data_IF_973287879532
#
_entry.id   IF_973287879532
#
_cell.length_a   1.000
_cell.length_b   1.000
_cell.length_c   1.000
_cell.angle_alpha   90.00
_cell.angle_beta   90.00
_cell.angle_gamma   90.00
#
_symmetry.space_group_name_H-M   'P 1'
#
loop_
_entity.id
_entity.type
_entity.pdbx_description
1 polymer ?
#
# COMPACT_ATOMS: atom_id res chain seq x y z
N UNK A 1 14.97 -12.36 23.42
CA UNK A 1 14.77 -13.83 23.54
C UNK A 1 15.80 -14.51 23.09
N UNK A 2 16.94 -14.64 22.90
CA UNK A 2 18.27 -15.23 23.23
C UNK A 2 19.21 -14.74 24.42
N UNK A 3 18.75 -13.72 25.03
CA UNK A 3 20.05 -13.00 25.78
C UNK A 3 18.79 -13.06 27.79
N UNK A 4 17.57 -13.84 27.89
CA UNK A 4 17.01 -13.94 29.01
C UNK A 4 17.13 -15.33 29.34
N UNK A 5 16.45 -15.41 30.63
CA UNK A 5 15.58 -16.62 31.51
C UNK A 5 14.88 -17.55 30.64
N UNK A 6 14.60 -17.86 29.27
CA UNK A 6 14.10 -18.50 28.12
C UNK A 6 14.22 -19.20 28.09
N UNK A 7 13.65 -20.65 27.38
CA UNK A 7 14.54 -22.14 26.55
C UNK A 7 15.19 -21.55 25.99
N UNK A 8 15.22 -20.59 25.55
CA UNK A 8 15.39 -20.47 23.64
C UNK A 8 17.08 -20.08 23.85
N UNK A 9 17.42 -19.34 25.10
CA UNK A 9 18.74 -18.81 25.39
C UNK A 9 20.17 -19.89 25.69
N UNK A 10 20.09 -20.83 26.58
CA UNK A 10 20.45 -22.25 26.45
C UNK A 10 20.58 -22.93 25.30
N UNK A 11 19.62 -23.12 25.05
CA UNK A 11 19.20 -23.97 23.12
C UNK A 11 19.87 -23.21 22.02
N UNK A 12 19.76 -21.82 22.40
CA UNK A 12 20.64 -20.80 21.19
C UNK A 12 19.32 -20.90 20.08
N UNK A 13 18.28 -21.51 20.25
CA UNK A 13 17.38 -22.25 19.22
C UNK A 13 16.04 -21.37 19.35
N UNK A 14 15.41 -21.55 18.50
CA UNK A 14 13.15 -20.38 18.60
C UNK A 14 12.97 -21.16 17.48
N UNK A 15 11.76 -22.25 17.51
CA UNK A 15 10.81 -22.68 17.02
C UNK A 15 9.54 -21.49 16.71
N UNK A 16 9.46 -20.89 15.79
CA UNK A 16 8.48 -20.19 14.62
C UNK A 16 7.42 -21.20 14.04
N UNK A 17 6.04 -21.14 15.12
CA UNK A 17 4.68 -21.56 14.34
C UNK A 17 4.62 -20.96 13.15
N UNK A 18 4.12 -21.39 12.18
CA UNK A 18 3.53 -20.91 10.92
C UNK A 18 2.12 -20.31 11.24
N UNK A 19 2.33 -19.05 10.89
CA UNK A 19 0.91 -17.92 10.62
C UNK A 19 0.85 -17.63 9.56
N UNK A 20 -0.55 -17.91 9.11
CA UNK A 20 -1.29 -17.81 7.90
C UNK A 20 -1.30 -16.25 7.18
N UNK A 21 -0.29 -15.79 6.50
CA UNK A 21 -0.54 -14.41 5.90
C UNK A 21 1.27 -13.41 6.77
N UNK A 22 1.66 -14.23 7.97
CA UNK A 22 2.45 -13.72 8.47
C UNK A 22 3.80 -14.36 8.61
N UNK A 23 3.90 -15.47 8.80
CA UNK A 23 4.37 -16.49 9.53
C UNK A 23 4.82 -17.71 8.23
N UNK A 24 6.02 -17.13 7.03
CA UNK A 24 5.94 -18.06 6.39
C UNK A 24 7.56 -18.57 6.05
N UNK A 25 8.05 -19.58 5.44
CA UNK A 25 9.36 -20.18 5.11
C UNK A 25 10.10 -18.83 4.24
N UNK A 26 9.03 -18.82 3.19
CA UNK A 26 9.36 -17.64 1.85
C UNK A 26 9.36 -16.07 2.90
N UNK A 27 8.80 -15.74 3.62
CA UNK A 27 8.87 -14.11 4.59
C UNK A 27 10.04 -14.51 5.90
N UNK A 28 10.80 -15.54 6.26
CA UNK A 28 11.35 -15.50 6.91
C UNK A 28 12.82 -15.68 5.61
N UNK A 29 13.03 -16.10 4.64
CA UNK A 29 13.79 -16.40 4.01
C UNK A 29 14.08 -14.70 3.62
N UNK A 30 13.22 -13.79 3.06
CA UNK A 30 13.20 -12.85 2.71
C UNK A 30 13.94 -11.68 3.75
N UNK A 31 13.22 -11.87 5.00
CA UNK A 31 14.08 -11.80 6.25
C UNK A 31 15.28 -11.50 6.15
N UNK A 32 15.82 -12.37 6.17
CA UNK A 32 17.64 -13.06 6.31
C UNK A 32 18.09 -12.17 5.05
N UNK A 33 17.87 -12.00 3.97
CA UNK A 33 18.38 -11.74 2.86
C UNK A 33 18.26 -10.19 3.02
N UNK A 34 17.19 -9.44 3.53
CA UNK A 34 17.26 -8.22 4.13
C UNK A 34 18.27 -7.81 5.21
N UNK A 35 18.16 -8.79 6.33
CA UNK A 35 19.00 -8.04 7.35
C UNK A 35 20.72 -8.72 7.25
N UNK A 36 20.76 -9.75 6.25
CA UNK A 36 22.26 -9.96 5.75
C UNK A 36 22.86 -9.14 4.86
N UNK A 37 22.07 -8.53 3.87
CA UNK A 37 22.39 -7.84 2.45
C UNK A 37 21.63 -7.07 2.62
N UNK A 38 20.78 -6.28 3.10
CA UNK A 38 19.39 -5.13 2.59
C UNK A 38 19.29 -5.16 1.08
N UNK A 39 18.82 -6.40 0.64
CA UNK A 39 18.64 -6.61 -0.36
C UNK A 39 17.20 -7.90 -0.40
N UNK A 40 16.14 -7.44 -0.94
CA UNK A 40 15.31 -8.48 -1.20
C UNK A 40 14.85 -9.32 -2.50
N UNK A 41 14.63 -10.28 -2.84
CA UNK A 41 14.61 -11.42 -4.46
C UNK A 41 13.57 -12.21 -3.71
N UNK A 42 12.77 -11.68 -4.20
CA UNK A 42 11.39 -13.12 -4.50
C UNK A 42 11.89 -14.00 -5.69
N UNK A 43 11.90 -15.26 -5.95
CA UNK A 43 11.98 -16.11 -6.95
C UNK A 43 10.87 -16.25 -7.58
N UNK A 44 10.18 -15.33 -8.07
CA UNK A 44 8.46 -15.64 -8.48
C UNK A 44 8.49 -13.80 -9.52
N UNK A 45 7.93 -14.93 -10.65
CA UNK A 45 8.02 -14.12 -12.11
C UNK A 45 6.62 -13.37 -11.90
N UNK A 46 5.43 -13.93 -11.72
CA UNK A 46 3.58 -13.37 -11.14
C UNK A 46 3.81 -12.36 -10.20
N UNK A 47 3.24 -11.18 -11.00
CA UNK A 47 3.68 -10.23 -10.13
C UNK A 47 2.71 -9.96 -9.11
N UNK A 48 1.63 -10.34 -8.77
CA UNK A 48 0.78 -10.75 -8.19
C UNK A 48 1.09 -11.19 -6.93
N UNK A 49 1.53 -12.80 -7.21
CA UNK A 49 2.42 -13.54 -6.31
C UNK A 49 3.56 -12.87 -5.46
N UNK A 50 3.95 -11.88 -6.43
CA UNK A 50 5.37 -10.82 -6.17
C UNK A 50 4.85 -10.39 -4.47
N UNK A 51 3.61 -9.50 -4.95
CA UNK A 51 2.80 -8.26 -3.95
C UNK A 51 2.53 -9.31 -2.75
N UNK A 52 1.75 -10.39 -2.95
CA UNK A 52 1.58 -11.54 -1.43
C UNK A 52 2.80 -11.90 -0.80
N UNK A 53 4.11 -12.25 -1.36
CA UNK A 53 5.51 -12.32 -0.74
C UNK A 53 5.65 -10.88 0.24
N UNK A 54 5.85 -9.69 -1.17
CA UNK A 54 6.03 -8.71 -0.13
C UNK A 54 5.22 -8.21 1.25
N UNK A 55 3.79 -8.50 0.65
CA UNK A 55 2.83 -8.21 2.21
C UNK A 55 3.27 -8.98 3.17
N UNK A 56 3.62 -10.73 2.93
CA UNK A 56 4.07 -11.36 4.40
C UNK A 56 4.91 -10.71 4.82
N UNK A 57 5.98 -10.21 4.21
CA UNK A 57 7.21 -10.06 5.03
C UNK A 57 7.15 -8.64 6.03
N UNK A 58 6.40 -7.86 5.15
CA UNK A 58 5.33 -6.56 5.96
C UNK A 58 5.02 -6.87 7.17
N UNK A 59 4.23 -7.68 6.98
CA UNK A 59 3.14 -8.61 8.27
C UNK A 59 4.21 -9.69 9.19
N UNK A 60 5.01 -9.76 8.99
CA UNK A 60 6.02 -10.61 9.86
C UNK A 60 7.00 -9.01 10.20
N UNK A 61 7.45 -8.32 9.63
CA UNK A 61 8.47 -6.95 10.23
C UNK A 61 7.28 -6.34 11.20
N UNK A 62 5.98 -6.05 10.92
CA UNK A 62 4.71 -5.82 11.68
C UNK A 62 4.84 -6.50 13.17
N UNK A 63 5.07 -7.64 12.97
CA UNK A 63 4.56 -8.77 14.34
C UNK A 63 5.76 -8.85 15.11
N UNK A 64 6.99 -8.94 14.53
CA UNK A 64 8.25 -8.92 15.45
C UNK A 64 8.91 -7.43 15.77
N UNK A 65 7.88 -6.12 15.10
CA UNK A 65 8.93 -4.86 15.43
C UNK A 65 9.94 -4.45 14.83
N UNK A 66 10.33 -5.25 13.73
CA UNK A 66 11.33 -5.12 12.56
C UNK A 66 11.40 -3.60 12.03
N UNK A 67 12.08 -2.74 12.84
CA UNK A 67 12.03 -1.52 12.45
C UNK A 67 13.14 -0.86 11.11
N UNK A 68 12.44 -0.30 10.76
CA UNK A 68 13.38 0.04 9.30
C UNK A 68 12.72 -1.00 7.94
N UNK A 69 12.27 -1.97 8.15
CA UNK A 69 11.80 -3.11 7.35
C UNK A 69 10.37 -2.03 6.30
N UNK A 70 9.72 -1.40 7.35
CA UNK A 70 8.33 -0.81 6.47
C UNK A 70 8.54 0.18 5.42
N UNK A 71 9.87 0.98 5.53
CA UNK A 71 9.91 2.22 4.42
C UNK A 71 10.28 1.29 3.29
N UNK A 72 11.66 0.12 3.72
CA UNK A 72 11.92 -0.50 2.09
C UNK A 72 11.23 -1.29 1.47
N UNK A 73 10.22 -2.00 2.61
CA UNK A 73 9.29 -2.60 1.28
C UNK A 73 8.42 -1.75 0.78
N UNK A 74 7.99 -0.46 1.60
CA UNK A 74 7.15 0.38 0.59
C UNK A 74 7.40 0.73 -0.79
N UNK A 75 8.68 1.17 -0.69
CA UNK A 75 9.81 1.35 -1.49
C UNK A 75 9.85 0.01 -2.61
N UNK A 76 9.71 -0.66 -2.28
CA UNK A 76 9.69 -2.55 -2.87
C UNK A 76 8.38 -2.28 -3.35
N UNK A 77 7.68 -2.11 -3.11
CA UNK A 77 6.19 -2.16 -3.17
C UNK A 77 5.62 -1.34 -4.53
N UNK A 78 6.34 0.04 -3.84
CA UNK A 78 5.82 1.05 -5.16
C UNK A 78 6.53 0.73 -6.81
N UNK A 79 7.81 0.18 -6.69
CA UNK A 79 8.38 -0.89 -7.49
C UNK A 79 8.04 -1.82 -8.48
N UNK A 80 7.01 -2.51 -7.33
CA UNK A 80 6.48 -3.24 -8.37
C UNK A 80 5.50 -3.14 -9.30
N UNK A 81 4.30 -2.46 -8.44
CA UNK A 81 3.32 -1.45 -9.03
C UNK A 81 3.50 -1.04 -10.23
N UNK A 82 4.90 0.06 -10.79
CA UNK A 82 5.40 1.05 -11.28
C UNK A 82 6.02 -0.19 -13.05
N UNK A 83 6.68 -1.48 -12.27
CA UNK A 83 7.33 -2.35 -13.23
C UNK A 83 5.81 -3.02 -13.99
N UNK A 84 4.73 -3.14 -13.27
CA UNK A 84 3.78 -4.55 -13.44
C UNK A 84 2.20 -3.43 -13.57
N UNK A 85 1.96 -2.44 -14.96
CA UNK A 85 1.12 -1.60 -15.26
C UNK A 85 0.15 -2.39 -15.82
N UNK A 86 -1.50 -2.29 -16.06
CA UNK A 86 -1.75 -3.13 -16.74
C UNK A 86 -1.39 -3.39 -18.02
N UNK A 87 -2.10 -4.65 -18.44
CA UNK A 87 -0.62 -5.15 -20.24
C UNK A 87 -1.79 -4.39 -21.14
N UNK A 88 -2.81 -3.59 -20.68
CA UNK A 88 -3.68 -2.79 -22.14
C UNK A 88 -3.39 -1.49 -21.77
N UNK A 89 -2.49 -0.53 -20.82
CA UNK A 89 -2.12 0.83 -20.76
C UNK A 89 -1.36 0.54 -21.81
N UNK A 90 -1.42 1.87 -22.60
CA UNK A 90 -0.09 2.21 -23.84
C UNK A 90 -0.25 4.13 -23.67
N UNK A 91 0.55 4.53 -24.61
CA UNK A 91 0.69 5.89 -24.74
C UNK A 91 -0.31 6.29 -25.19
N UNK A 92 -1.56 6.42 -25.20
CA UNK A 92 -2.60 6.99 -26.02
C UNK A 92 -3.81 6.13 -25.36
N UNK A 93 -3.83 4.84 -24.48
CA UNK A 93 -4.80 4.57 -23.56
C UNK A 93 -4.20 4.29 -22.25
N UNK A 94 -5.26 4.53 -21.25
CA UNK A 94 -4.22 4.60 -19.85
C UNK A 94 -5.58 3.43 -19.07
N UNK A 95 -5.09 2.34 -18.63
CA UNK A 95 -6.72 1.67 -18.13
C UNK A 95 -7.07 1.96 -16.87
N UNK A 96 -7.86 1.88 -16.15
CA UNK A 96 -8.76 2.46 -14.85
C UNK A 96 -8.10 1.80 -13.77
N UNK A 97 -7.52 0.26 -13.96
CA UNK A 97 -6.50 -0.26 -13.43
C UNK A 97 -5.27 -0.83 -13.13
N UNK A 98 -4.51 0.69 -13.88
CA UNK A 98 -3.55 0.94 -14.16
C UNK A 98 -2.44 0.31 -13.30
N UNK A 99 -2.29 1.04 -12.08
CA UNK A 99 -1.58 1.06 -11.14
C UNK A 99 -1.48 0.01 -9.91
N UNK A 100 -3.30 -0.51 -9.88
CA UNK A 100 -3.85 -1.89 -8.88
C UNK A 100 -3.61 -2.97 -9.71
N UNK A 101 -3.05 -3.13 -11.10
CA UNK A 101 -3.34 -4.33 -11.74
C UNK A 101 -2.69 -5.87 -11.12
N UNK A 102 -1.71 -5.52 -10.28
CA UNK A 102 -1.44 -6.76 -9.66
C UNK A 102 -1.53 -6.92 -8.43
N UNK A 103 -2.64 -6.05 -7.74
CA UNK A 103 -3.16 -6.00 -6.49
C UNK A 103 -4.28 -6.62 -6.35
N UNK A 104 -4.45 -7.47 -5.19
CA UNK A 104 -5.99 -8.27 -5.01
C UNK A 104 -6.72 -7.06 -3.67
N UNK A 105 -7.66 -7.86 -3.27
CA UNK A 105 -8.49 -7.57 -2.21
C UNK A 105 -7.65 -7.76 -0.89
N UNK A 106 -6.91 -9.12 -1.32
CA UNK A 106 -6.56 -9.88 -0.11
C UNK A 106 -5.46 -9.14 0.53
N UNK A 107 -4.65 -8.47 -0.74
CA UNK A 107 -3.55 -7.38 -0.55
C UNK A 107 -3.51 -6.14 0.57
N UNK A 108 -5.28 -5.82 -0.04
CA UNK A 108 -5.85 -4.69 0.88
C UNK A 108 -5.81 -5.05 2.04
N UNK A 109 -6.77 -6.02 2.15
CA UNK A 109 -7.61 -6.55 3.61
C UNK A 109 -6.11 -6.79 4.80
N UNK A 110 -5.48 -7.67 3.95
CA UNK A 110 -3.90 -7.47 4.87
C UNK A 110 -2.99 -6.57 5.04
N UNK A 111 -2.81 -5.47 4.37
CA UNK A 111 -2.18 -3.75 4.88
C UNK A 111 -3.38 -3.23 5.85
N UNK A 112 -4.83 -3.19 5.71
CA UNK A 112 -5.66 -2.73 6.95
C UNK A 112 -5.05 -3.34 8.43
N UNK A 113 -4.63 -4.56 8.44
CA UNK A 113 -4.24 -5.12 10.06
C UNK A 113 -2.58 -4.50 10.33
N UNK A 114 -2.12 -3.63 9.11
CA UNK A 114 -0.84 -2.71 9.95
C UNK A 114 -1.37 -1.84 10.46
N UNK A 115 -0.37 -1.41 11.49
CA UNK A 115 -0.80 0.11 12.08
C UNK A 115 -1.16 1.31 11.54
N UNK A 116 -1.79 2.46 12.29
CA UNK A 116 -2.31 3.53 10.83
C UNK A 116 -1.08 4.29 10.42
N UNK A 117 -1.19 4.90 9.24
CA UNK A 117 0.07 5.48 8.80
C UNK A 117 1.20 4.70 8.33
N UNK A 118 0.76 3.32 8.73
CA UNK A 118 2.59 2.40 7.83
C UNK A 118 2.45 2.71 6.48
N UNK A 119 3.82 2.75 6.00
CA UNK A 119 3.93 3.53 4.49
C UNK A 119 3.53 2.48 3.68
N UNK A 120 3.36 1.28 3.82
CA UNK A 120 2.71 0.22 2.74
C UNK A 120 1.05 0.00 2.76
N UNK A 121 0.35 0.67 3.33
CA UNK A 121 -0.89 0.81 3.43
C UNK A 121 -0.95 2.37 2.74
N UNK A 122 -0.38 3.65 2.81
CA UNK A 122 -0.09 4.22 2.24
C UNK A 122 0.15 4.35 0.84
N UNK A 123 1.02 3.48 0.41
CA UNK A 123 1.08 2.96 -0.67
C UNK A 123 0.37 2.44 -1.93
N UNK A 124 -0.50 1.17 -1.13
CA UNK A 124 -1.78 1.08 -1.71
C UNK A 124 -2.96 1.76 -1.92
N UNK A 125 -3.27 2.40 -0.80
CA UNK A 125 -4.30 3.38 -0.72
C UNK A 125 -3.60 4.48 -2.46
N UNK A 126 -2.65 4.97 -2.16
CA UNK A 126 -2.10 5.73 -3.40
C UNK A 126 -2.60 5.03 -4.77
N UNK A 127 -1.80 3.88 -5.00
CA UNK A 127 -2.10 3.16 -5.91
C UNK A 127 -3.66 3.08 -6.75
N UNK A 128 -4.41 3.13 -5.96
CA UNK A 128 -5.78 3.31 -5.95
C UNK A 128 -6.37 4.74 -6.42
N UNK A 129 -6.10 5.62 -5.80
CA UNK A 129 -6.36 7.00 -5.84
C UNK A 129 -7.11 7.00 -7.23
N UNK A 130 -6.26 7.18 -8.76
CA UNK A 130 -5.83 7.58 -9.82
C UNK A 130 -7.42 6.78 -10.51
N UNK A 131 -7.37 5.08 -10.20
CA UNK A 131 -8.44 4.84 -10.64
C UNK A 131 -10.06 4.84 -10.18
N UNK A 132 -10.04 5.22 -8.90
CA UNK A 132 -10.89 5.48 -7.81
C UNK A 132 -11.69 7.28 -8.39
N UNK A 133 -10.61 8.30 -8.89
CA UNK A 133 -11.11 9.22 -9.43
C UNK A 133 -11.45 9.55 -10.86
N UNK A 134 -11.14 8.42 -11.67
CA UNK A 134 -11.88 8.16 -12.80
C UNK A 134 -12.62 7.70 -13.00
N UNK A 135 -13.17 6.31 -12.31
CA UNK A 135 -14.38 6.24 -13.10
C UNK A 135 -15.15 5.25 -11.32
N UNK A 136 -15.83 5.15 -11.39
CA UNK A 136 -17.10 4.22 -10.19
C UNK A 136 -17.05 2.57 -10.56
N UNK A 137 -16.29 2.11 -11.80
CA UNK A 137 -16.10 0.72 -12.00
C UNK A 137 -14.86 0.53 -12.10
N UNK A 138 -14.21 1.34 -11.04
CA UNK A 138 -12.36 0.74 -10.70
C UNK A 138 -12.76 -0.20 -9.46
N UNK A 139 -11.97 -1.46 -10.10
CA UNK A 139 -11.94 -2.88 -9.31
C UNK A 139 -12.20 -2.84 -8.01
N UNK A 140 -11.33 -1.46 -7.28
CA UNK A 140 -11.66 -1.30 -5.41
C UNK A 140 -12.76 -0.96 -5.09
N UNK A 141 -13.41 -0.28 -6.30
CA UNK A 141 -14.92 0.64 -5.98
C UNK A 141 -15.62 0.44 -4.45
N UNK A 142 -16.02 -1.16 -4.36
CA UNK A 142 -16.89 -1.81 -3.72
C UNK A 142 -16.24 -1.72 -2.27
N UNK A 143 -14.86 -2.08 -2.10
CA UNK A 143 -14.07 -2.28 -1.04
C UNK A 143 -14.08 -0.57 -0.50
N UNK A 144 -13.97 0.42 -1.43
CA UNK A 144 -14.00 1.77 -0.21
C UNK A 144 -15.36 2.07 0.45
N UNK A 145 -16.67 0.89 0.03
CA UNK A 145 -17.64 1.48 0.70
C UNK A 145 -17.45 0.22 1.86
N UNK A 146 -17.45 -1.10 1.95
CA UNK A 146 -16.76 -1.83 3.04
C UNK A 146 -15.89 -2.16 3.99
N UNK A 147 -15.20 -1.31 3.66
CA UNK A 147 -13.66 -1.29 4.44
C UNK A 147 -13.41 0.02 4.94
N UNK A 148 -13.83 0.68 5.98
CA UNK A 148 -13.71 1.91 6.98
C UNK A 148 -12.37 1.89 6.69
N UNK A 149 -10.96 1.38 6.89
CA UNK A 149 -9.89 1.83 7.02
C UNK A 149 -9.23 1.67 6.07
N UNK A 150 -9.28 1.16 4.71
CA UNK A 150 -9.31 1.03 3.47
C UNK A 150 -9.31 2.33 2.97
N UNK A 151 -11.16 3.04 3.19
CA UNK A 151 -11.47 3.84 2.69
C UNK A 151 -10.84 5.16 3.34
N UNK A 152 -10.62 5.43 4.77
CA UNK A 152 -9.77 6.51 5.47
C UNK A 152 -8.11 6.37 4.75
N UNK A 153 -7.49 5.54 4.50
CA UNK A 153 -5.85 5.74 3.93
C UNK A 153 -6.52 5.97 2.31
N UNK A 154 -7.38 6.17 1.47
CA UNK A 154 -7.63 6.16 0.39
C UNK A 154 -8.19 7.72 -0.08
N UNK A 155 -8.83 8.12 1.24
CA UNK A 155 -9.17 9.69 0.81
C UNK A 155 -8.26 10.34 1.73
N UNK A 156 -7.17 9.90 2.83
CA UNK A 156 -6.05 10.46 2.95
C UNK A 156 -5.35 11.26 1.72
N UNK A 157 -5.23 9.68 0.83
CA UNK A 157 -3.84 9.46 -0.16
C UNK A 157 -5.27 10.41 -1.40
N UNK A 158 -5.85 10.57 -1.29
CA UNK A 158 -6.83 11.67 -2.32
C UNK A 158 -6.85 13.07 -2.10
N UNK A 159 -6.80 13.30 -0.68
CA UNK A 159 -6.61 14.68 -0.25
C UNK A 159 -5.23 15.30 -0.64
N UNK A 160 -4.15 14.31 -0.71
CA UNK A 160 -2.48 14.54 -1.14
C UNK A 160 -3.04 14.80 -2.64
N UNK A 161 -3.16 13.72 -3.02
CA UNK A 161 -3.01 13.95 -4.76
C UNK A 161 -3.81 15.29 -5.63
N UNK A 162 -5.15 15.50 -4.76
CA UNK A 162 -5.48 16.87 -5.01
C UNK A 162 -5.16 18.13 -4.61
N UNK A 163 -4.49 18.31 -3.31
CA UNK A 163 -3.36 19.33 -3.38
C UNK A 163 -2.45 19.66 -4.41
N UNK A 164 -1.68 18.63 -4.71
CA UNK A 164 -0.77 18.69 -5.71
C UNK A 164 -1.34 19.02 -7.22
N UNK A 165 -2.82 19.46 -7.43
CA UNK A 165 -3.17 20.23 -8.68
C UNK A 165 -2.57 21.53 -9.12
N UNK A 166 -2.04 21.50 -9.84
CA UNK A 166 -1.65 23.26 -10.61
C UNK A 166 -2.51 23.59 -11.09
N UNK A 167 -3.16 24.39 -10.72
CA UNK A 167 -4.47 25.03 -11.80
C UNK A 167 -3.87 25.97 -13.14
N UNK A 168 -4.01 25.09 -14.14
CA UNK A 168 -3.97 25.42 -15.78
C UNK A 168 -5.44 26.33 -15.85
N UNK A 169 -6.39 26.09 -15.35
CA UNK A 169 -7.90 26.70 -15.26
C UNK A 169 -8.52 25.83 -13.92
N UNK A 170 -8.98 26.89 -12.88
CA UNK A 170 -9.03 25.89 -11.39
C UNK A 170 -10.34 25.19 -12.07
N UNK A 171 -9.99 24.11 -10.84
CA UNK A 171 -10.50 22.82 -11.17
C UNK A 171 -11.75 23.31 -9.82
N UNK A 172 -13.01 23.05 -10.73
CA UNK A 172 -14.04 23.37 -9.71
C UNK A 172 -14.77 21.51 -9.47
N UNK A 173 -14.98 21.70 -8.09
CA UNK A 173 -16.22 20.72 -7.90
C UNK A 173 -17.69 21.46 -7.26
N UNK A 174 -18.63 20.46 -7.53
CA UNK A 174 -19.89 20.96 -6.98
C UNK A 174 -20.69 20.50 -5.44
N UNK A 175 -20.54 21.67 -4.74
CA UNK A 175 -20.56 20.83 -3.22
C UNK A 175 -22.07 20.00 -2.83
N UNK A 176 -21.67 19.15 -2.01
CA UNK A 176 -22.85 17.67 -2.38
C UNK A 176 -24.03 18.22 -1.47
N UNK A 177 -23.75 19.15 -0.83
CA UNK A 177 -24.81 19.79 0.38
C UNK A 177 -25.69 20.88 -0.51
N UNK A 178 -25.19 22.17 -0.78
CA UNK A 178 -25.69 23.00 -1.34
C UNK A 178 -25.92 23.50 -2.88
N UNK A 179 -24.91 22.18 -3.80
CA UNK A 179 -25.11 22.41 -5.18
C UNK A 179 -23.99 23.67 -6.05
N UNK A 180 -23.49 24.37 -5.07
CA UNK A 180 -22.68 25.29 -5.09
C UNK A 180 -21.40 24.87 -6.08
N UNK A 181 -20.95 25.31 -6.64
CA UNK A 181 -19.18 24.96 -7.61
C UNK A 181 -18.72 26.13 -6.71
N UNK A 182 -17.70 25.24 -6.03
CA UNK A 182 -16.46 25.38 -5.52
C UNK A 182 -15.15 25.40 -5.70
N UNK A 183 -14.15 26.59 -5.89
CA UNK A 183 -12.58 26.24 -6.41
C UNK A 183 -11.86 25.21 -5.76
N UNK A 184 -11.56 23.95 -6.11
CA UNK A 184 -10.95 23.24 -5.34
C UNK A 184 -9.09 23.72 -5.59
N UNK A 185 -8.52 23.90 -3.81
CA UNK A 185 -7.66 24.22 -3.25
C UNK A 185 -7.47 25.55 -3.65
N UNK A 186 -8.35 26.32 -3.63
CA UNK A 186 -8.69 27.94 -2.95
C UNK A 186 -7.86 28.14 -2.26
N UNK A 187 -6.96 28.74 -2.14
CA UNK A 187 -5.99 29.58 -0.76
C UNK A 187 -7.14 30.67 -0.53
N UNK A 188 -7.62 30.67 0.09
CA UNK A 188 -8.69 31.88 0.76
C UNK A 188 -8.08 33.08 1.00
N UNK A 189 -8.20 33.67 -0.01
CA UNK A 189 -7.38 35.40 -0.12
C UNK A 189 -8.60 35.88 0.28
N UNK A 190 -8.61 35.95 1.91
CA UNK A 190 -8.69 36.57 3.14
C UNK A 190 -8.22 37.83 2.83
N UNK A 191 -8.67 39.10 2.36
CA UNK A 191 -8.50 40.20 2.12
C UNK A 191 -9.07 40.69 3.38
N UNK A 192 -8.21 41.47 4.00
CA UNK A 192 -8.85 42.39 6.05
C UNK A 192 -9.08 43.41 4.50
#
# INVERSE_FOLDING_TARGET
MFEGNFLESPQQTAILEEEESIVSVRSLEALFQWLYLRVIKFDIEDAEEHMSAAMELVRLGDKYDIVGLDHEMAQYIKGVLLANLHPTTNRFHRHIDNNTYCITRDHIFSATRLPRDHPVRCILAAASVEGYLRSDTHKFAEETQHHPIFSADLLREVRLALNGIKPVRGATFEDPITGVRSELNSVGLFWD
#
